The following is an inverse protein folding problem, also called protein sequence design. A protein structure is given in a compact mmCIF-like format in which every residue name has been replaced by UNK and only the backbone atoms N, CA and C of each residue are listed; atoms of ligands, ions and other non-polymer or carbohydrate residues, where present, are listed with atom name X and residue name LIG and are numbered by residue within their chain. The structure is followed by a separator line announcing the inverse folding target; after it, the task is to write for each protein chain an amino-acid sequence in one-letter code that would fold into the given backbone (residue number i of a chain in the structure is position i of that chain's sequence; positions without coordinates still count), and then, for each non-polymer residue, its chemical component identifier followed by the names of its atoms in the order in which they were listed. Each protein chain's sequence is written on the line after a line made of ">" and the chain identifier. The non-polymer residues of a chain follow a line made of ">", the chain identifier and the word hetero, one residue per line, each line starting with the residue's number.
data_IF_845205859480
#
_entry.id   IF_845205859480
#
_cell.length_a   1.000
_cell.length_b   1.000
_cell.length_c   1.000
_cell.angle_alpha   90.00
_cell.angle_beta   90.00
_cell.angle_gamma   90.00
#
_symmetry.space_group_name_H-M   'P 1'
#
loop_
_entity.id
_entity.type
_entity.pdbx_description
1 polymer ?
#
# COMPACT_ATOMS: atom_id res chain seq x y z
N UNK A 1 -42.58 5.19 -15.31
CA UNK A 1 -41.63 5.82 -14.22
C UNK A 1 -42.68 6.65 -13.68
N UNK A 2 -42.64 6.10 -11.79
CA UNK A 2 -42.93 6.98 -11.20
C UNK A 2 -42.51 8.52 -10.44
N UNK A 3 -42.90 9.81 -10.13
CA UNK A 3 -41.78 10.22 -9.68
C UNK A 3 -41.10 9.61 -8.21
N UNK A 4 -41.71 8.75 -7.58
CA UNK A 4 -40.52 8.01 -6.46
C UNK A 4 -38.99 7.30 -7.48
N UNK A 5 -39.14 6.78 -8.53
CA UNK A 5 -38.25 6.34 -9.05
C UNK A 5 -37.36 7.43 -9.54
N UNK A 6 -37.97 8.48 -10.14
CA UNK A 6 -37.02 9.99 -10.44
C UNK A 6 -35.75 10.29 -9.16
N UNK A 7 -36.88 9.95 -8.16
CA UNK A 7 -36.20 11.08 -7.15
C UNK A 7 -35.33 9.96 -6.04
N UNK A 8 -35.11 8.79 -6.29
CA UNK A 8 -34.33 7.77 -5.93
C UNK A 8 -32.70 7.45 -6.81
N UNK A 9 -33.16 7.90 -8.39
CA UNK A 9 -32.07 8.16 -9.29
C UNK A 9 -31.00 9.28 -9.03
N UNK A 10 -32.07 10.40 -8.63
CA UNK A 10 -31.20 11.49 -8.37
C UNK A 10 -30.14 11.89 -7.45
N UNK A 11 -30.81 11.09 -6.17
CA UNK A 11 -30.57 11.11 -4.85
C UNK A 11 -28.89 10.13 -5.24
N UNK A 12 -28.72 9.04 -5.65
CA UNK A 12 -28.18 8.42 -5.87
C UNK A 12 -26.82 9.04 -6.89
N UNK A 13 -27.40 9.79 -7.98
CA UNK A 13 -26.45 10.49 -8.95
C UNK A 13 -25.69 11.28 -8.00
N UNK A 14 -26.47 11.87 -7.41
CA UNK A 14 -25.95 13.12 -6.62
C UNK A 14 -24.64 12.97 -5.29
N UNK A 15 -25.50 11.51 -5.11
CA UNK A 15 -24.61 11.32 -3.91
C UNK A 15 -22.99 10.24 -4.13
N UNK A 16 -22.84 9.91 -5.22
CA UNK A 16 -21.71 9.25 -6.75
C UNK A 16 -21.31 10.36 -6.68
N UNK A 17 -21.73 11.76 -7.38
CA UNK A 17 -21.27 12.78 -7.46
C UNK A 17 -20.23 13.43 -6.61
N UNK A 18 -20.91 13.66 -5.06
CA UNK A 18 -20.31 13.89 -4.42
C UNK A 18 -19.76 13.74 -4.09
N UNK A 19 -19.09 11.78 -3.38
CA UNK A 19 -18.29 11.17 -3.31
C UNK A 19 -17.12 11.25 -4.58
N UNK A 20 -17.41 11.53 -5.42
CA UNK A 20 -16.07 11.63 -6.46
C UNK A 20 -15.51 12.97 -6.15
N UNK A 21 -16.11 13.85 -5.63
CA UNK A 21 -15.61 15.70 -5.09
C UNK A 21 -14.87 15.38 -4.13
N UNK A 22 -14.89 14.45 -3.32
CA UNK A 22 -14.32 14.23 -1.99
C UNK A 22 -12.68 13.70 -1.65
N UNK A 23 -12.63 12.93 -2.54
CA UNK A 23 -11.38 12.48 -2.78
C UNK A 23 -10.41 13.07 -3.87
N UNK A 24 -9.09 13.23 -3.86
CA UNK A 24 -8.37 13.60 -4.60
C UNK A 24 -7.54 12.17 -5.10
N UNK A 25 -7.76 11.12 -3.90
CA UNK A 25 -6.66 9.85 -4.07
C UNK A 25 -7.39 9.41 -5.38
N UNK A 26 -7.10 8.22 -6.33
CA UNK A 26 -7.20 7.15 -7.39
C UNK A 26 -7.13 6.57 -7.20
N UNK A 27 -5.98 5.87 -6.78
CA UNK A 27 -5.13 4.65 -6.40
C UNK A 27 -4.71 5.00 -5.51
N UNK A 28 -3.65 3.86 -5.14
CA UNK A 28 -2.40 3.76 -4.31
C UNK A 28 -0.70 3.27 -5.17
N UNK A 29 -0.28 4.03 -5.18
CA UNK A 29 0.51 4.21 -5.92
C UNK A 29 1.64 3.40 -5.89
N UNK A 30 2.32 3.45 -4.59
CA UNK A 30 3.35 2.21 -4.25
C UNK A 30 3.38 2.32 -2.79
N UNK A 31 4.03 1.14 -2.28
CA UNK A 31 4.31 0.80 -1.13
C UNK A 31 5.83 1.35 -0.84
N UNK A 32 6.25 1.58 0.36
CA UNK A 32 7.94 1.25 0.62
C UNK A 32 7.99 0.44 1.58
N UNK A 33 9.15 -0.47 1.37
CA UNK A 33 9.56 -1.48 2.40
C UNK A 33 11.18 -1.25 2.47
N UNK A 34 11.55 -0.76 3.74
CA UNK A 34 12.88 -0.67 4.02
C UNK A 34 13.80 -1.98 4.10
N UNK A 35 15.09 -2.05 3.90
CA UNK A 35 15.48 -3.12 3.92
C UNK A 35 16.97 -2.69 3.85
N UNK A 36 17.59 -3.72 4.95
CA UNK A 36 19.44 -3.28 4.78
C UNK A 36 20.20 -3.90 3.95
N UNK A 37 19.87 -4.81 3.69
CA UNK A 37 20.17 -5.81 1.95
C UNK A 37 19.47 -5.75 1.20
N UNK A 38 19.82 -4.51 0.17
CA UNK A 38 18.82 -4.70 -1.14
C UNK A 38 18.90 -5.96 -1.93
N UNK A 39 20.12 -6.20 -2.32
CA UNK A 39 20.34 -7.45 -3.37
C UNK A 39 19.16 -8.72 -2.93
N UNK A 40 19.19 -8.75 -1.32
CA UNK A 40 18.58 -9.88 -0.92
C UNK A 40 17.07 -9.87 -1.03
N UNK A 41 16.85 -8.35 -0.42
CA UNK A 41 15.59 -8.24 -0.89
C UNK A 41 14.70 -8.40 -1.90
N UNK A 42 15.93 -8.17 -3.61
CA UNK A 42 14.84 -8.25 -4.43
C UNK A 42 15.06 -9.33 -4.88
N UNK A 43 16.47 -10.51 -4.65
CA UNK A 43 16.25 -11.36 -4.68
C UNK A 43 14.94 -12.54 -4.54
N UNK A 44 14.62 -12.09 -3.38
CA UNK A 44 13.17 -12.48 -2.16
C UNK A 44 11.97 -12.45 -3.08
N UNK A 45 12.03 -10.82 -3.36
CA UNK A 45 10.55 -10.63 -3.91
C UNK A 45 10.44 -11.03 -5.56
N UNK A 46 11.47 -11.09 -6.35
CA UNK A 46 11.46 -11.87 -7.70
C UNK A 46 10.74 -12.99 -7.38
N UNK A 47 11.53 -14.14 -6.82
CA UNK A 47 10.58 -15.33 -6.19
C UNK A 47 9.35 -15.29 -5.74
N UNK A 48 8.98 -14.24 -4.76
CA UNK A 48 7.36 -13.98 -4.27
C UNK A 48 6.74 -13.88 -5.48
N UNK A 49 6.92 -12.64 -6.23
CA UNK A 49 6.28 -11.81 -6.84
C UNK A 49 5.92 -12.45 -8.23
N UNK A 50 7.11 -13.55 -8.67
CA UNK A 50 7.41 -13.57 -10.02
C UNK A 50 7.34 -12.49 -10.95
N UNK A 51 8.26 -11.74 -10.91
CA UNK A 51 8.39 -10.28 -11.45
C UNK A 51 9.72 -10.25 -11.63
N UNK A 52 10.51 -9.53 -12.72
CA UNK A 52 11.88 -8.79 -12.44
C UNK A 52 11.14 -7.55 -12.08
N UNK A 53 11.86 -7.01 -11.30
CA UNK A 53 12.39 -5.53 -11.35
C UNK A 53 11.86 -4.33 -12.54
N UNK A 54 11.12 -3.45 -12.69
CA UNK A 54 10.90 -2.56 -13.36
C UNK A 54 11.94 -1.40 -13.15
N UNK A 55 12.26 -1.14 -12.66
CA UNK A 55 13.21 0.27 -12.17
C UNK A 55 14.21 0.17 -10.97
N UNK A 56 15.35 0.57 -11.04
CA UNK A 56 16.02 1.12 -10.16
C UNK A 56 16.92 2.65 -10.32
N UNK A 57 16.42 2.66 -9.18
CA UNK A 57 17.12 4.17 -8.52
C UNK A 57 18.34 3.94 -7.48
N UNK A 58 18.91 5.24 -7.57
CA UNK A 58 20.58 5.68 -6.55
C UNK A 58 20.38 7.31 -6.32
N UNK A 59 19.25 7.54 -5.53
CA UNK A 59 19.35 8.66 -4.78
C UNK A 59 20.81 8.99 -3.19
N UNK A 60 20.83 10.50 -3.27
CA UNK A 60 21.81 11.21 -1.69
C UNK A 60 21.06 10.45 -0.60
N UNK A 61 21.98 8.73 -0.53
CA UNK A 61 22.00 8.52 0.46
C UNK A 61 20.56 7.22 0.46
N UNK A 62 20.47 6.63 -0.44
CA UNK A 62 19.33 5.70 -0.44
C UNK A 62 19.78 5.19 -1.75
N UNK A 63 19.18 3.66 -2.56
CA UNK A 63 19.06 2.95 -3.26
C UNK A 63 17.85 2.23 -3.21
N UNK A 64 17.33 1.89 -4.22
CA UNK A 64 15.60 1.66 -4.58
C UNK A 64 15.46 0.88 -5.45
N UNK A 65 14.35 0.03 -5.66
CA UNK A 65 14.45 -1.26 -6.36
C UNK A 65 12.53 -0.98 -6.51
N UNK A 66 11.77 -0.72 -7.98
CA UNK A 66 10.31 -0.92 -8.18
C UNK A 66 9.66 -2.42 -9.10
N UNK A 67 9.15 -3.39 -8.12
CA UNK A 67 8.18 -3.78 -8.66
C UNK A 67 7.35 -3.43 -9.37
N UNK A 68 6.72 -3.39 -10.50
CA UNK A 68 5.38 -2.20 -10.90
C UNK A 68 4.32 -3.57 -11.26
N UNK A 69 3.36 -3.77 -10.65
CA UNK A 69 2.20 -4.42 -10.57
C UNK A 69 1.29 -3.78 -12.28
N UNK A 70 -0.33 -4.70 -11.49
CA UNK A 70 -0.99 -4.69 -12.40
C UNK A 70 -1.69 -3.00 -12.11
N UNK A 71 -1.59 -2.55 -10.85
CA UNK A 71 -2.46 -1.47 -10.03
C UNK A 71 -1.75 -1.12 -8.79
N UNK A 72 -0.74 -1.29 -9.06
CA UNK A 72 0.46 -0.47 -8.17
C UNK A 72 2.00 -0.87 -8.14
N UNK A 73 2.93 -0.38 -7.81
CA UNK A 73 4.44 -0.68 -7.62
C UNK A 73 4.93 -1.26 -6.33
N UNK A 74 5.70 -1.76 -5.75
CA UNK A 74 6.60 -2.04 -4.73
C UNK A 74 7.99 -1.61 -4.81
N UNK A 75 8.34 -1.10 -3.56
CA UNK A 75 9.59 -0.06 -4.04
C UNK A 75 10.14 -0.69 -2.71
N UNK A 76 10.98 -1.35 -3.04
CA UNK A 76 12.24 -1.45 -1.80
C UNK A 76 13.35 -0.50 -1.85
N UNK A 77 13.79 -0.20 -0.45
CA UNK A 77 14.63 1.00 -0.25
C UNK A 77 15.43 0.34 0.82
N UNK A 78 16.99 0.71 0.17
CA UNK A 78 17.97 0.31 1.21
C UNK A 78 18.66 1.88 1.35
N UNK A 79 19.58 1.91 3.11
CA UNK A 79 20.76 3.22 3.06
C UNK A 79 21.99 2.74 1.90
N UNK A 80 22.10 3.85 1.53
CA UNK A 80 23.55 3.95 0.57
C UNK A 80 24.68 4.99 0.84
N UNK A 81 25.15 5.06 1.07
CA UNK A 81 26.63 5.53 1.23
C UNK A 81 26.48 6.41 2.85
N UNK A 82 26.96 7.42 3.36
CA UNK A 82 27.12 8.52 3.80
C UNK A 82 25.94 9.55 4.17
N UNK A 83 25.57 10.07 5.29
CA UNK A 83 24.92 11.04 5.04
C UNK A 83 23.22 11.38 6.00
N UNK A 84 22.83 12.31 5.70
CA UNK A 84 21.16 12.66 6.62
C UNK A 84 20.36 11.31 6.41
N UNK A 85 20.07 11.47 4.87
CA UNK A 85 19.07 10.57 4.25
C UNK A 85 19.10 9.41 4.75
N UNK A 86 20.56 8.78 4.54
CA UNK A 86 21.03 7.28 4.62
C UNK A 86 20.89 7.05 6.21
N UNK A 87 21.40 8.15 6.80
CA UNK A 87 21.28 7.41 8.65
C UNK A 87 19.94 7.99 8.92
N UNK A 88 19.02 8.57 8.41
CA UNK A 88 17.42 8.57 9.05
C UNK A 88 17.08 6.92 8.69
N UNK A 89 16.85 6.29 7.40
CA UNK A 89 16.76 4.94 6.75
C UNK A 89 17.35 4.06 7.87
N UNK A 90 18.60 4.28 8.03
CA UNK A 90 19.16 3.28 9.16
C UNK A 90 18.77 3.54 10.63
N UNK A 91 17.76 4.76 10.88
CA UNK A 91 17.91 4.84 12.63
C UNK A 91 16.42 4.55 12.71
N UNK A 92 15.66 4.05 11.61
CA UNK A 92 14.24 3.94 11.22
C UNK A 92 14.34 2.35 10.88
N UNK A 93 15.16 1.42 10.43
CA UNK A 93 15.44 0.07 10.22
C UNK A 93 16.02 -0.21 11.86
N UNK A 94 16.78 0.37 12.55
CA UNK A 94 17.17 0.27 13.68
C UNK A 94 16.06 0.13 14.81
N UNK A 95 15.35 1.09 14.79
CA UNK A 95 14.17 1.69 15.86
C UNK A 95 12.93 0.60 15.41
N UNK A 96 12.14 0.43 14.42
CA UNK A 96 11.28 -0.47 14.01
C UNK A 96 11.71 -1.68 13.32
N UNK A 97 12.72 -1.80 12.74
CA UNK A 97 12.87 -3.44 12.29
C UNK A 97 12.56 -2.92 10.59
N UNK A 98 13.22 -4.18 9.75
CA UNK A 98 12.92 -3.55 8.58
C UNK A 98 11.22 -3.96 8.25
N UNK A 99 10.82 -3.50 7.25
CA UNK A 99 9.54 -3.82 6.49
C UNK A 99 8.76 -2.85 6.03
N UNK A 100 7.38 -2.98 5.90
CA UNK A 100 6.96 -1.42 5.48
C UNK A 100 6.85 -0.23 6.04
N UNK A 101 7.33 1.17 5.82
CA UNK A 101 7.53 2.00 6.16
C UNK A 101 6.63 3.12 5.61
N UNK A 102 6.50 3.13 4.46
CA UNK A 102 5.27 4.27 3.58
C UNK A 102 4.29 3.59 2.70
N UNK A 103 3.26 4.35 2.85
CA UNK A 103 1.95 4.07 2.13
C UNK A 103 1.97 4.77 1.18
N UNK A 104 2.04 5.19 -0.25
CA UNK A 104 2.09 6.11 -1.02
C UNK A 104 0.64 6.19 -1.86
N UNK A 105 -0.57 7.49 -1.89
CA UNK A 105 -1.35 7.36 -2.72
C UNK A 105 -1.29 8.14 -4.44
N UNK A 106 -1.48 8.02 -5.34
CA UNK A 106 -1.73 8.43 -6.60
C UNK A 106 -3.06 9.30 -6.33
N UNK A 107 -2.63 10.69 -6.57
CA UNK A 107 -3.81 11.89 -6.84
C UNK A 107 -3.97 12.23 -8.21
N UNK A 108 -4.72 12.43 -8.82
CA UNK A 108 -5.22 13.68 -9.81
C UNK A 108 -4.53 14.49 -9.94
N UNK A 109 -4.48 15.17 -8.85
CA UNK A 109 -3.89 17.09 -8.60
C UNK A 109 -3.57 17.12 -7.26
N UNK A 110 -2.07 16.99 -7.64
CA UNK A 110 -1.06 17.76 -6.32
C UNK A 110 -1.37 18.81 -5.63
N UNK A 111 -1.73 19.88 -6.16
CA UNK A 111 -2.26 20.98 -6.00
C UNK A 111 -3.62 21.38 -4.87
N UNK A 112 -4.49 20.76 -5.39
CA UNK A 112 -6.10 20.48 -4.85
C UNK A 112 -5.79 19.17 -3.14
N UNK A 113 -4.67 18.50 -3.50
CA UNK A 113 -4.28 17.32 -2.25
C UNK A 113 -3.73 18.03 -1.38
N UNK A 114 -2.46 18.86 -1.73
CA UNK A 114 -2.42 19.89 -0.69
C UNK A 114 -3.27 20.75 0.16
N UNK A 115 -3.39 21.60 -0.77
CA UNK A 115 -5.28 22.28 -0.22
C UNK A 115 -5.64 21.60 0.84
N UNK A 116 -6.39 20.17 0.14
CA UNK A 116 -7.14 19.71 1.24
C UNK A 116 -6.37 19.63 2.76
N UNK A 117 -5.02 19.09 2.48
CA UNK A 117 -4.47 18.59 3.25
C UNK A 117 -4.24 19.91 4.67
N UNK A 118 -3.43 20.77 4.18
CA UNK A 118 -3.73 22.25 4.98
C UNK A 118 -4.57 22.57 6.00
N UNK A 119 -6.24 22.60 4.86
CA UNK A 119 -7.51 22.88 5.53
C UNK A 119 -7.93 21.78 6.63
N UNK A 120 -7.20 20.69 6.48
CA UNK A 120 -7.58 19.90 7.58
C UNK A 120 -6.45 19.70 8.84
N UNK A 121 -5.74 20.75 8.65
CA UNK A 121 -4.65 20.72 9.95
C UNK A 121 -3.63 19.55 9.83
N UNK A 122 -3.25 18.98 8.70
CA UNK A 122 -2.54 17.60 8.37
C UNK A 122 -1.09 18.27 8.22
N UNK A 123 -0.97 19.85 8.08
CA UNK A 123 0.59 20.07 8.09
C UNK A 123 1.28 19.57 6.94
N UNK A 124 0.98 19.66 6.09
CA UNK A 124 1.56 19.22 4.17
C UNK A 124 3.27 19.41 4.08
N UNK A 125 4.00 18.42 3.58
CA UNK A 125 5.34 18.95 3.63
C UNK A 125 4.56 19.94 2.27
N UNK A 126 5.70 21.10 1.52
CA UNK A 126 5.89 21.60 0.60
C UNK A 126 5.85 20.70 -0.65
N UNK A 127 5.12 21.29 -1.75
CA UNK A 127 4.77 20.56 -2.92
C UNK A 127 6.56 20.18 -3.49
N UNK A 128 7.01 18.85 -3.49
CA UNK A 128 8.60 18.55 -4.11
C UNK A 128 8.12 18.18 -5.66
N UNK A 129 8.75 18.87 -6.75
CA UNK A 129 8.98 18.41 -8.31
C UNK A 129 10.19 17.19 -8.34
N UNK A 130 9.82 16.17 -8.38
CA UNK A 130 11.42 15.31 -8.24
C UNK A 130 11.19 14.40 -9.59
N UNK A 131 12.89 14.09 -9.83
CA UNK A 131 13.21 13.49 -10.96
C UNK A 131 13.62 12.27 -10.15
N UNK A 132 13.38 10.79 -11.01
CA UNK A 132 14.31 9.80 -10.75
C UNK A 132 14.87 9.26 -11.76
N UNK A 133 16.54 8.59 -12.07
CA UNK A 133 17.00 8.40 -13.32
C UNK A 133 17.09 6.73 -12.88
N UNK A 134 16.35 6.05 -13.63
CA UNK A 134 16.77 4.19 -14.19
C UNK A 134 18.37 3.83 -13.62
N UNK A 135 18.91 3.72 -13.09
CA UNK A 135 20.44 3.53 -13.16
C UNK A 135 20.86 2.76 -14.22
N UNK A 136 20.25 1.52 -14.79
CA UNK A 136 19.95 0.23 -15.95
C UNK A 136 20.14 0.99 -17.12
N UNK A 137 18.94 1.81 -16.98
CA UNK A 137 18.90 1.85 -18.71
C UNK A 137 18.75 3.70 -18.78
N UNK A 138 19.22 4.26 -17.86
CA UNK A 138 19.16 5.86 -18.20
C UNK A 138 17.48 6.66 -18.31
N UNK A 139 16.76 5.79 -18.32
CA UNK A 139 15.03 6.39 -18.33
C UNK A 139 15.13 7.38 -16.88
N UNK A 140 14.40 8.39 -17.47
CA UNK A 140 13.87 9.01 -16.36
C UNK A 140 12.44 9.61 -16.26
N UNK A 141 11.66 9.37 -14.55
CA UNK A 141 10.93 9.58 -14.37
C UNK A 141 10.20 10.93 -13.44
N UNK A 142 9.55 11.76 -13.98
CA UNK A 142 9.02 12.85 -12.98
C UNK A 142 7.83 12.79 -11.93
N UNK A 143 7.95 13.54 -11.11
CA UNK A 143 6.82 13.06 -10.15
C UNK A 143 6.83 14.78 -9.57
N UNK A 144 5.70 14.62 -9.07
CA UNK A 144 5.12 15.83 -7.86
C UNK A 144 4.83 14.89 -6.63
N UNK A 145 5.36 15.36 -5.23
CA UNK A 145 5.08 14.56 -4.02
C UNK A 145 4.15 15.66 -3.00
N UNK A 146 4.14 15.37 -2.20
CA UNK A 146 3.92 16.38 -0.84
C UNK A 146 3.98 14.76 0.40
N UNK A 147 3.38 15.35 1.31
CA UNK A 147 3.70 14.45 2.73
C UNK A 147 3.12 14.84 3.64
N UNK A 148 1.43 14.60 4.38
CA UNK A 148 0.95 14.86 5.50
C UNK A 148 2.06 14.52 6.98
N UNK A 149 2.13 15.46 7.73
CA UNK A 149 3.13 15.56 9.25
C UNK A 149 2.60 13.99 9.90
N UNK A 150 3.60 12.65 10.03
CA UNK A 150 3.45 11.75 10.69
C UNK A 150 2.69 11.41 11.87
N UNK A 151 3.01 12.55 12.97
CA UNK A 151 2.39 12.61 13.75
C UNK A 151 0.84 12.89 13.91
N UNK A 152 0.72 13.27 12.77
CA UNK A 152 -0.43 13.70 12.54
C UNK A 152 -2.06 12.45 11.66
N UNK A 153 -1.03 11.35 10.91
CA UNK A 153 -1.07 10.97 10.38
C UNK A 153 -1.25 9.45 11.20
N UNK A 154 -1.13 9.44 12.73
CA UNK A 154 -0.81 8.21 13.50
C UNK A 154 0.24 7.68 13.53
N UNK A 155 1.52 8.30 13.44
CA UNK A 155 2.39 7.38 12.78
C UNK A 155 2.95 6.79 11.46
N UNK A 156 2.08 6.18 10.86
CA UNK A 156 2.24 6.33 9.18
C UNK A 156 2.38 7.38 8.69
N UNK A 157 3.48 7.04 7.52
CA UNK A 157 4.15 7.70 6.78
C UNK A 157 3.12 7.56 5.02
N UNK A 158 2.32 9.15 4.95
CA UNK A 158 1.23 9.06 4.10
C UNK A 158 2.15 10.25 3.44
N UNK A 159 2.25 9.94 1.72
CA UNK A 159 2.83 10.27 0.81
C UNK A 159 1.63 10.23 -0.17
N UNK A 160 1.86 11.27 -0.93
CA UNK A 160 0.67 11.72 -2.30
C UNK A 160 1.56 12.17 -3.47
N UNK A 161 1.13 11.28 -4.32
CA UNK A 161 1.97 11.81 -5.74
C UNK A 161 1.08 11.80 -6.85
N UNK A 162 1.72 12.87 -7.65
CA UNK A 162 0.86 12.95 -8.93
C UNK A 162 2.01 12.52 -10.06
N UNK A 163 1.96 11.46 -10.88
CA UNK A 163 2.75 11.40 -12.15
C UNK A 163 2.63 12.24 -13.26
N UNK A 164 3.97 12.32 -13.96
CA UNK A 164 4.11 12.85 -14.94
C UNK A 164 3.89 11.73 -16.52
N UNK A 165 4.00 10.40 -15.81
CA UNK A 165 4.06 9.45 -17.03
C UNK A 165 4.16 8.12 -16.03
N UNK A 166 3.18 7.50 -16.41
CA UNK A 166 3.23 5.51 -16.12
C UNK A 166 4.34 5.45 -16.23
N UNK A 167 4.73 4.10 -14.83
CA UNK A 167 5.69 3.90 -14.55
C UNK A 167 6.09 2.60 -15.75
N UNK A 168 7.18 2.64 -16.03
CA UNK A 168 7.38 1.06 -16.53
C UNK A 168 7.04 -0.25 -15.91
N UNK A 169 6.13 -1.34 -16.59
CA UNK A 169 5.65 -2.91 -15.68
C UNK A 169 6.51 -3.92 -15.61
N UNK A 170 6.96 -4.33 -14.69
CA UNK A 170 8.02 -5.48 -14.06
C UNK A 170 7.48 -6.12 -15.39
N UNK A 171 8.34 -7.23 -15.60
CA UNK A 171 8.38 -8.29 -16.72
C UNK A 171 7.64 -9.83 -15.82
N UNK A 172 6.75 -10.42 -15.49
CA UNK A 172 6.46 -11.85 -15.97
C UNK A 172 7.78 -12.38 -15.84
N UNK A 173 7.96 -13.63 -14.69
CA UNK A 173 9.34 -14.42 -15.12
C UNK A 173 8.97 -15.64 -14.39
N UNK A 174 7.61 -15.77 -14.57
CA UNK A 174 6.84 -17.02 -14.09
C UNK A 174 5.90 -17.60 -14.04
N UNK A 175 5.08 -18.81 -13.89
CA UNK A 175 3.93 -18.91 -13.87
C UNK A 175 2.83 -18.53 -12.01
N UNK A 176 2.07 -18.27 -12.91
CA UNK A 176 1.09 -17.79 -11.53
C UNK A 176 1.95 -16.54 -10.53
N UNK A 177 2.21 -16.03 -11.57
CA UNK A 177 2.89 -14.13 -11.22
C UNK A 177 2.10 -13.48 -10.33
N UNK A 178 2.11 -12.81 -8.93
CA UNK A 178 1.17 -11.58 -8.39
C UNK A 178 0.64 -10.64 -9.27
N UNK A 179 -0.43 -10.70 -9.78
CA UNK A 179 -1.43 -9.82 -10.66
C UNK A 179 -1.22 -8.15 -9.63
N UNK A 180 -1.31 -8.01 -8.63
CA UNK A 180 -1.56 -6.94 -7.83
C UNK A 180 -1.96 -7.06 -6.47
N UNK A 181 -1.83 -5.85 -5.63
CA UNK A 181 -2.11 -5.61 -4.47
C UNK A 181 -3.95 -5.89 -4.19
N UNK A 182 -3.91 -7.34 -3.54
CA UNK A 182 -5.85 -6.99 -3.07
C UNK A 182 -5.95 -6.16 -1.98
N UNK A 183 -4.81 -6.04 -0.58
CA UNK A 183 -5.49 -5.36 0.31
C UNK A 183 -3.70 -4.52 0.85
N UNK A 184 -3.78 -3.89 1.61
CA UNK A 184 -3.12 -3.57 2.44
C UNK A 184 -3.00 -3.36 4.07
N UNK A 185 -2.67 -3.76 5.24
CA UNK A 185 -3.35 -3.87 6.17
C UNK A 185 -2.46 -3.02 7.30
N UNK A 186 -3.20 -2.04 8.17
CA UNK A 186 -3.12 -0.30 9.04
C UNK A 186 -3.52 -1.82 10.54
N UNK A 187 -2.89 -1.77 11.20
CA UNK A 187 -2.87 -2.37 12.36
C UNK A 187 -2.93 -0.84 13.50
N UNK A 188 -4.07 -0.71 14.07
CA UNK A 188 -4.57 0.57 14.87
C UNK A 188 -4.91 -0.20 16.60
N UNK A 189 -4.34 1.17 17.54
CA UNK A 189 -5.01 1.10 18.86
C UNK A 189 -6.48 1.72 18.77
N UNK A 190 -6.56 2.19 18.21
CA UNK A 190 -7.82 3.49 18.09
C UNK A 190 -8.57 3.24 16.68
N UNK A 191 -9.49 2.56 16.56
CA UNK A 191 -10.20 2.45 15.22
C UNK A 191 -11.40 3.45 15.26
N UNK A 192 -11.44 3.92 15.86
CA UNK A 192 -12.36 5.54 15.80
C UNK A 192 -11.34 7.01 15.07
N UNK A 193 -9.93 7.00 15.25
CA UNK A 193 -9.43 7.55 14.71
C UNK A 193 -8.93 7.15 13.52
N UNK A 194 -8.33 6.15 13.35
CA UNK A 194 -8.38 5.18 12.01
C UNK A 194 -9.60 5.93 10.98
N UNK A 195 -10.35 5.18 11.24
CA UNK A 195 -11.64 5.85 10.83
C UNK A 195 -11.78 7.44 10.22
N UNK A 196 -11.93 7.89 11.54
CA UNK A 196 -11.84 9.87 10.73
C UNK A 196 -10.18 10.17 9.85
N UNK A 197 -9.66 9.29 9.67
CA UNK A 197 -8.25 9.60 9.18
C UNK A 197 -8.40 8.71 7.56
N UNK A 198 -8.61 7.48 7.14
CA UNK A 198 -8.85 7.40 6.20
C UNK A 198 -10.30 7.65 5.91
N UNK A 199 -11.41 7.63 6.23
CA UNK A 199 -12.90 8.02 5.65
C UNK A 199 -13.35 9.52 5.57
N UNK A 200 -12.91 10.42 6.79
CA UNK A 200 -13.18 11.78 6.70
C UNK A 200 -11.92 12.54 6.56
N UNK A 201 -11.12 12.58 6.34
CA UNK A 201 -9.78 13.59 6.45
C UNK A 201 -9.39 13.02 5.09
N UNK A 202 -9.22 11.58 4.68
CA UNK A 202 -8.48 11.62 3.36
C UNK A 202 -9.41 10.86 2.08
N UNK A 203 -11.21 10.92 2.64
CA UNK A 203 -11.76 10.72 1.92
C UNK A 203 -12.17 9.23 1.20
N UNK A 204 -11.43 8.36 1.80
CA UNK A 204 -11.52 6.57 1.13
C UNK A 204 -12.91 6.56 1.46
N UNK A 205 -13.85 5.65 0.82
CA UNK A 205 -15.15 5.47 0.37
C UNK A 205 -14.80 3.74 2.08
N UNK A 206 -15.57 4.11 2.87
CA UNK A 206 -15.98 3.05 3.85
C UNK A 206 -17.19 1.82 3.22
N UNK A 207 -15.75 0.97 3.29
CA UNK A 207 -16.57 -0.45 2.01
C UNK A 207 -17.52 -1.53 3.29
N UNK A 208 -16.43 -1.44 4.40
CA UNK A 208 -17.40 -2.53 5.48
C UNK A 208 -16.85 -1.92 6.76
N UNK A 209 -17.29 -2.19 7.40
CA UNK A 209 -17.16 -2.05 8.76
C UNK A 209 -17.94 -3.10 9.49
N UNK A 210 -17.09 -4.09 10.73
CA UNK A 210 -17.16 -5.06 11.46
C UNK A 210 -16.69 -5.29 12.93
N UNK A 211 -17.45 -5.31 13.93
CA UNK A 211 -17.01 -5.83 15.21
C UNK A 211 -17.17 -7.23 15.19
N UNK A 212 -16.36 -7.94 16.31
CA UNK A 212 -16.11 -9.47 16.27
C UNK A 212 -16.97 -9.15 17.85
N UNK A 213 -17.33 -10.59 18.73
CA UNK A 213 -17.51 -10.92 19.85
C UNK A 213 -16.56 -10.45 20.61
N UNK A 214 -15.26 -9.80 20.51
CA UNK A 214 -14.10 -9.75 21.33
C UNK A 214 -13.77 -8.16 21.05
N UNK A 215 -14.87 -7.51 20.66
CA UNK A 215 -14.80 -5.88 20.04
C UNK A 215 -13.33 -5.74 19.34
N UNK A 216 -13.05 -6.48 18.69
CA UNK A 216 -12.42 -5.94 17.90
C UNK A 216 -12.55 -5.67 16.40
N UNK A 217 -12.41 -4.41 15.63
CA UNK A 217 -13.02 -3.85 14.73
C UNK A 217 -12.19 -3.92 13.48
N UNK A 218 -13.06 -4.21 12.20
CA UNK A 218 -12.19 -4.49 10.87
C UNK A 218 -12.89 -3.45 10.42
N UNK A 219 -12.06 -2.66 9.21
CA UNK A 219 -12.58 -1.37 8.63
C UNK A 219 -12.29 -1.78 7.10
N UNK A 220 -12.56 -1.62 5.84
CA UNK A 220 -12.30 -1.70 4.52
C UNK A 220 -12.50 -0.15 4.03
N UNK A 221 -11.62 0.36 3.47
CA UNK A 221 -11.41 1.72 2.59
C UNK A 221 -11.25 1.11 1.53
N UNK A 222 -11.76 1.53 0.21
CA UNK A 222 -11.56 2.00 -0.82
C UNK A 222 -10.78 2.41 -1.48
N UNK A 223 -10.06 1.96 -2.37
CA UNK A 223 -9.05 2.77 -2.75
C UNK A 223 -8.59 2.40 -4.51
N UNK A 224 -8.81 3.13 -5.21
CA UNK A 224 -9.44 2.52 -6.43
C UNK A 224 -9.86 1.42 -6.43
N UNK A 225 -9.03 0.06 -7.13
CA UNK A 225 -9.51 -1.33 -6.85
C UNK A 225 -8.63 -2.07 -5.90
N UNK A 226 -8.03 -1.38 -4.73
CA UNK A 226 -7.82 -1.70 -3.79
C UNK A 226 -8.42 -1.58 -2.63
N UNK A 227 -8.08 -2.05 -1.61
CA UNK A 227 -8.89 -1.75 0.06
C UNK A 227 -7.28 -1.40 0.74
N UNK A 228 -7.50 -0.58 1.70
CA UNK A 228 -6.65 -0.18 3.23
C UNK A 228 -7.65 -0.74 3.99
N UNK A 229 -7.30 -2.00 4.81
CA UNK A 229 -7.96 -3.24 6.02
C UNK A 229 -7.51 -2.39 6.98
N UNK A 230 -7.96 -1.77 7.92
CA UNK A 230 -7.70 -1.24 9.25
C UNK A 230 -8.02 -2.40 10.20
N UNK A 231 -7.14 -2.72 10.93
CA UNK A 231 -7.82 -3.98 11.82
C UNK A 231 -7.38 -3.64 13.57
N UNK A 232 -8.20 -3.43 14.24
CA UNK A 232 -8.42 -3.03 15.73
C UNK A 232 -7.40 -4.41 16.08
N UNK A 233 -6.10 -3.79 16.62
CA UNK A 233 -5.27 -5.03 17.49
C UNK A 233 -5.13 -3.64 18.86
N UNK A 234 -5.86 -4.04 19.80
CA UNK A 234 -5.76 -3.68 21.19
C UNK A 234 -4.30 -4.09 22.02
N UNK A 235 -3.12 -3.07 22.22
CA UNK A 235 -1.67 -3.73 22.70
C UNK A 235 -1.93 -3.56 23.95
N UNK A 236 -1.87 -4.57 24.98
CA UNK A 236 -2.18 -4.61 26.22
C UNK A 236 -0.78 -3.97 27.10
N UNK A 237 -1.13 -2.47 27.21
CA UNK A 237 0.19 -2.45 28.41
C UNK A 237 1.01 -1.10 28.08
N UNK A 238 0.93 -0.76 26.30
CA UNK A 238 1.39 0.26 25.76
C UNK A 238 0.19 1.61 25.33
N UNK A 239 1.00 2.61 26.07
CA UNK A 239 0.65 3.68 25.22
C UNK A 239 0.74 4.11 23.75
N UNK A 240 1.17 2.88 23.17
CA UNK A 240 1.63 3.07 21.65
C UNK A 240 0.72 3.48 20.93
N UNK A 241 0.65 4.62 20.51
CA UNK A 241 -0.86 5.77 20.10
C UNK A 241 -0.69 5.38 18.66
N UNK A 242 0.44 5.01 17.88
CA UNK A 242 0.85 4.99 16.70
C UNK A 242 0.40 3.50 15.85
N UNK A 243 -0.34 4.02 14.85
CA UNK A 243 -0.94 2.88 13.76
C UNK A 243 0.74 2.33 13.08
N UNK A 244 0.32 1.37 12.59
CA UNK A 244 1.34 0.73 12.02
C UNK A 244 0.76 -0.15 10.76
N UNK A 245 1.43 0.32 9.53
CA UNK A 245 1.09 -0.34 8.20
C UNK A 245 1.91 -2.21 8.63
N UNK A 246 0.90 -3.31 8.43
CA UNK A 246 1.28 -4.13 9.36
C UNK A 246 1.11 -5.35 8.04
N UNK A 247 0.89 -5.94 7.28
CA UNK A 247 0.62 -6.87 6.29
C UNK A 247 0.29 -6.44 4.92
N UNK A 248 0.45 -7.42 4.03
CA UNK A 248 0.19 -7.06 2.78
C UNK A 248 -0.34 -8.34 2.28
N UNK A 249 -1.46 -8.70 1.31
CA UNK A 249 -2.21 -9.51 0.58
C UNK A 249 -2.13 -8.96 -0.66
N UNK A 250 -1.81 -10.32 -1.48
CA UNK A 250 -1.19 -10.04 -2.96
C UNK A 250 -2.05 -10.88 -3.85
N UNK A 251 -2.63 -10.21 -4.94
CA UNK A 251 -3.77 -11.23 -6.21
C UNK A 251 -2.87 -12.47 -6.92
N UNK A 252 -2.94 -13.25 -7.11
CA UNK A 252 -3.32 -14.39 -7.88
C UNK A 252 -4.26 -14.66 -8.92
N UNK A 253 -3.75 -15.43 -10.06
CA UNK A 253 -5.44 -16.00 -11.04
C UNK A 253 -5.26 -17.37 -10.37
N UNK A 254 -4.17 -17.93 -9.93
CA UNK A 254 -3.57 -19.67 -9.67
C UNK A 254 -3.01 -19.93 -7.86
N UNK A 255 -4.11 -19.88 -7.17
CA UNK A 255 -3.33 -19.95 -5.97
C UNK A 255 -2.49 -21.10 -5.92
N UNK A 256 -2.48 -22.68 -6.48
CA UNK A 256 -2.19 -23.88 -6.35
C UNK A 256 -1.00 -23.59 -7.13
N UNK A 257 -0.58 -23.10 -8.18
CA UNK A 257 0.36 -23.04 -9.17
C UNK A 257 1.54 -21.96 -8.27
N UNK A 258 1.01 -20.99 -7.90
CA UNK A 258 1.62 -19.76 -7.02
C UNK A 258 2.45 -20.34 -5.64
N UNK A 259 1.27 -21.43 -4.83
CA UNK A 259 1.66 -21.88 -3.96
C UNK A 259 3.17 -23.19 -4.32
N UNK A 260 2.49 -23.89 -5.33
CA UNK A 260 4.11 -25.01 -5.76
C UNK A 260 5.15 -24.36 -6.11
N UNK A 261 5.07 -23.27 -7.01
CA UNK A 261 6.24 -22.44 -7.48
C UNK A 261 7.16 -22.06 -6.40
N UNK A 262 6.34 -21.51 -5.18
CA UNK A 262 6.50 -20.76 -4.07
C UNK A 262 7.63 -22.31 -3.05
N UNK A 263 7.01 -23.15 -2.93
CA UNK A 263 7.88 -24.36 -2.10
C UNK A 263 9.16 -24.74 -2.73
N UNK A 264 8.63 -25.01 -3.93
CA UNK A 264 10.07 -25.57 -5.35
C UNK A 264 11.13 -24.70 -5.07
N UNK A 265 10.69 -22.91 -4.56
CA UNK A 265 12.17 -22.19 -4.36
C UNK A 265 12.40 -22.17 -2.94
N UNK A 266 11.60 -22.86 -2.60
CA UNK A 266 12.40 -23.04 -1.00
C UNK A 266 11.69 -21.98 0.14
N UNK A 267 10.68 -21.29 -0.26
CA UNK A 267 9.45 -20.59 0.53
C UNK A 267 8.47 -21.69 1.16
N UNK A 268 8.40 -21.00 2.18
CA UNK A 268 7.78 -21.65 3.76
C UNK A 268 6.40 -20.77 3.31
N UNK A 269 5.08 -22.05 2.45
CA UNK A 269 3.79 -21.62 2.38
C UNK A 269 3.35 -21.89 3.39
N UNK A 270 2.08 -21.53 3.71
CA UNK A 270 0.67 -22.20 4.45
C UNK A 270 -0.17 -23.77 3.48
N UNK A 271 -0.63 -24.31 4.28
CA UNK A 271 -1.97 -25.23 3.25
C UNK A 271 -3.11 -23.94 2.69
N UNK A 272 -3.27 -24.24 1.57
CA UNK A 272 -4.88 -23.31 1.05
C UNK A 272 -6.02 -23.52 2.13
N UNK A 273 -6.55 -22.19 2.55
CA UNK A 273 -8.23 -22.03 3.19
C UNK A 273 -8.27 -21.58 2.60
N UNK A 274 -10.02 -21.57 3.01
CA UNK A 274 -11.05 -20.33 2.56
C UNK A 274 -10.89 -19.39 3.05
N UNK A 275 -10.61 -18.18 2.62
CA UNK A 275 -10.44 -16.71 3.10
C UNK A 275 -11.64 -16.21 3.77
N UNK A 276 -11.37 -14.96 4.51
CA UNK A 276 -12.58 -14.00 5.19
C UNK A 276 -13.78 -13.19 4.28
N UNK A 277 -13.32 -13.55 2.86
CA UNK A 277 -13.92 -12.52 2.04
C UNK A 277 -14.77 -13.96 1.20
N UNK A 278 -16.17 -14.18 1.50
CA UNK A 278 -16.58 -15.41 0.30
C UNK A 278 -16.29 -15.02 -0.85
N UNK A 279 -16.26 -16.43 -1.98
CA UNK A 279 -15.28 -16.57 -3.01
C UNK A 279 -13.82 -16.11 -3.24
N UNK A 280 -12.97 -16.05 -1.59
CA UNK A 280 -11.61 -16.14 -1.38
C UNK A 280 -10.85 -17.58 -1.10
N UNK A 281 -9.79 -18.15 -2.20
CA UNK A 281 -8.96 -19.07 -1.21
C UNK A 281 -7.68 -18.24 -0.67
N UNK A 282 -6.83 -18.28 0.42
CA UNK A 282 -5.42 -17.71 0.73
C UNK A 282 -4.76 -18.86 1.06
N UNK A 283 -3.23 -18.27 0.93
CA UNK A 283 -2.55 -18.77 1.32
C UNK A 283 -1.29 -17.89 2.87
N UNK A 284 -0.36 -18.18 3.24
CA UNK A 284 0.18 -16.87 4.02
C UNK A 284 1.22 -17.65 4.48
N UNK A 285 2.13 -17.01 3.22
CA UNK A 285 4.01 -16.84 2.91
C UNK A 285 4.23 -16.49 4.18
N UNK A 286 5.34 -17.41 4.69
CA UNK A 286 5.78 -17.03 6.02
C UNK A 286 7.39 -16.54 6.11
N UNK A 287 7.99 -17.29 5.05
CA UNK A 287 9.58 -16.53 4.51
C UNK A 287 10.00 -15.74 3.11
N UNK A 288 10.88 -15.33 2.83
CA UNK A 288 11.34 -14.31 2.18
C UNK A 288 10.44 -13.26 1.86
N UNK A 289 9.58 -12.41 2.95
CA UNK A 289 8.68 -11.51 2.70
C UNK A 289 9.31 -10.15 3.43
N UNK A 290 10.67 -9.98 3.68
CA UNK A 290 11.10 -9.08 4.61
C UNK A 290 10.57 -8.62 5.60
N UNK A 291 10.22 -9.65 6.52
CA UNK A 291 9.38 -9.94 7.72
C UNK A 291 7.93 -9.11 7.69
N UNK A 292 7.40 -9.21 6.16
CA UNK A 292 6.21 -8.37 6.46
C UNK A 292 4.90 -9.81 6.62
N UNK A 293 3.95 -9.67 7.15
CA UNK A 293 2.73 -10.79 7.13
C UNK A 293 2.01 -10.68 6.03
N UNK A 294 2.81 -11.49 5.16
CA UNK A 294 1.93 -11.93 3.75
C UNK A 294 1.08 -12.74 3.19
N UNK A 295 0.40 -12.42 2.51
CA UNK A 295 -0.85 -13.67 1.84
C UNK A 295 -0.70 -13.52 0.26
N UNK A 296 -1.13 -14.88 0.13
CA UNK A 296 -1.70 -14.54 -1.78
C UNK A 296 -3.21 -14.81 -1.18
N UNK A 297 -3.94 -14.29 -2.44
CA UNK A 297 -5.47 -14.05 -2.41
C UNK A 297 -5.89 -14.38 -3.55
N UNK A 298 -6.34 -15.98 -4.06
CA UNK A 298 -7.15 -16.03 -5.19
C UNK A 298 -8.76 -15.85 -5.72
N UNK A 299 -9.20 -14.69 -6.08
CA UNK A 299 -10.83 -14.65 -5.42
C UNK A 299 -11.52 -15.52 -7.31
N UNK A 300 -12.06 -16.76 -6.43
CA UNK A 300 -13.08 -17.22 -7.41
C UNK A 300 -14.17 -16.89 -8.33
N UNK A 301 -14.24 -16.62 -9.53
CA UNK A 301 -15.55 -15.56 -9.70
C UNK A 301 -17.03 -16.63 -9.63
N UNK A 302 -17.58 -16.42 -9.32
CA UNK A 302 -18.77 -16.74 -8.24
C UNK A 302 -19.70 -16.71 -10.17
#
# INVERSE_FOLDING_TARGET
>A
MSVKERNAEDRHIVTLAASAERSAITAIDHLVVLVSDLPAAVAAYRTLLAREPAWHGADDGSENVLFTLDNMSLELMAPSGLGGNADRIRTVIKLQGEGLASLCFRVSDIGRMHRRLDRLAMQPDPIASVQGRDTQTGATLKWKRTRAATGLTRGVRLFFVELDAERPRSQVSGPAAVRGLDHIVVSTSDPERAAALYGSRLGLEMALDRSNQQARRLMFFLCGDVNVEVVHRPVAGSDDEHDKLWGISWRVDDLDVARARLIDSGITVTEPRVGRRPGTRVVTVRSGTCRIPTLLVQTTLI
#
